data_IF_777702938620
#
_entry.id   IF_777702938620
#
_cell.length_a   1.000
_cell.length_b   1.000
_cell.length_c   1.000
_cell.angle_alpha   90.00
_cell.angle_beta   90.00
_cell.angle_gamma   90.00
#
_symmetry.space_group_name_H-M   'P 1'
#
loop_
_entity.id
_entity.type
_entity.pdbx_description
1 polymer ?
#
# COMPACT_ATOMS: atom_id res chain seq x y z
N UNK A 1 5.47 -5.31 -8.64
CA UNK A 1 5.08 -5.31 -7.33
C UNK A 1 6.15 -6.01 -6.11
N UNK A 2 6.39 -5.46 -5.08
CA UNK A 2 7.88 -6.44 -4.23
C UNK A 2 7.11 -7.49 -3.73
N UNK A 3 6.92 -8.67 -4.55
CA UNK A 3 7.01 -10.10 -4.23
C UNK A 3 8.45 -10.15 -4.29
N UNK A 4 8.66 -10.98 -3.30
CA UNK A 4 9.96 -10.97 -2.54
C UNK A 4 11.17 -10.06 -2.53
N UNK A 5 10.64 -9.23 -1.88
CA UNK A 5 11.62 -8.16 -2.06
C UNK A 5 11.26 -7.21 -0.34
N UNK A 6 12.32 -6.62 -0.45
CA UNK A 6 12.32 -5.74 1.11
C UNK A 6 11.44 -4.55 0.80
N UNK A 7 10.77 -3.66 1.24
CA UNK A 7 10.81 -2.48 1.43
C UNK A 7 11.26 -1.26 2.34
N UNK A 8 12.32 -0.07 1.45
CA UNK A 8 12.79 0.30 2.84
C UNK A 8 11.95 1.86 3.22
N UNK A 9 11.85 1.46 4.42
CA UNK A 9 11.26 3.14 4.45
C UNK A 9 11.73 4.10 5.14
N UNK A 10 11.27 5.15 5.27
CA UNK A 10 11.70 6.75 5.45
C UNK A 10 10.55 7.04 6.18
N UNK A 11 11.28 8.36 7.48
CA UNK A 11 10.80 8.97 8.13
C UNK A 11 10.78 10.24 7.74
N UNK A 12 9.49 11.30 7.66
CA UNK A 12 9.46 12.38 7.05
C UNK A 12 8.71 13.27 7.85
N UNK A 13 9.04 14.05 8.90
CA UNK A 13 8.57 15.39 9.35
C UNK A 13 7.88 16.49 8.34
N UNK A 14 6.58 16.78 8.77
CA UNK A 14 6.08 17.82 8.04
C UNK A 14 5.89 18.46 9.42
N UNK A 15 6.56 20.23 9.40
CA UNK A 15 6.65 21.14 10.70
C UNK A 15 4.46 21.47 10.43
N UNK A 16 4.10 21.73 9.80
CA UNK A 16 2.81 22.39 9.58
C UNK A 16 2.21 21.63 8.52
N UNK A 17 0.53 21.47 8.94
CA UNK A 17 -0.12 21.01 8.62
C UNK A 17 -0.64 19.76 9.05
N UNK A 18 -1.78 18.57 7.80
CA UNK A 18 -1.67 17.16 8.67
C UNK A 18 -1.73 16.59 6.94
N UNK A 19 -1.68 15.46 7.29
CA UNK A 19 -1.38 14.09 5.95
C UNK A 19 -2.52 13.32 6.42
N UNK A 20 -3.08 12.66 5.66
CA UNK A 20 -3.85 11.64 5.67
C UNK A 20 -3.61 10.40 4.15
N UNK A 21 -3.93 9.13 4.45
CA UNK A 21 -4.13 8.30 3.57
C UNK A 21 -5.31 8.02 2.82
N UNK A 22 -5.75 8.69 1.25
CA UNK A 22 -6.50 8.79 0.82
C UNK A 22 -6.46 7.76 -0.06
N UNK A 23 -7.25 6.20 -0.14
CA UNK A 23 -7.42 4.90 -0.78
C UNK A 23 -8.40 5.27 -2.00
N UNK A 24 -8.09 4.15 -3.15
CA UNK A 24 -8.65 4.10 -4.06
C UNK A 24 -8.49 5.03 -5.09
N UNK A 25 -7.35 5.61 -4.75
CA UNK A 25 -7.20 7.09 -5.87
C UNK A 25 -5.76 7.35 -5.69
N UNK A 26 -4.71 7.58 -6.91
CA UNK A 26 -4.09 9.08 -6.81
C UNK A 26 -3.98 10.10 -6.44
N UNK A 27 -5.02 10.45 -6.48
CA UNK A 27 -5.53 12.16 -6.28
C UNK A 27 -5.60 12.79 -4.74
N UNK A 28 -5.81 14.06 -4.53
CA UNK A 28 -5.79 14.47 -3.21
C UNK A 28 -7.13 15.38 -3.35
N UNK A 29 -7.48 15.47 -2.15
CA UNK A 29 -9.14 16.27 -2.27
C UNK A 29 -9.05 17.52 -2.38
N UNK A 30 -9.36 18.54 -2.63
CA UNK A 30 -9.02 20.05 -2.87
C UNK A 30 -8.34 20.14 -1.33
N UNK A 31 -7.39 21.47 -1.75
CA UNK A 31 -6.15 21.88 -0.47
C UNK A 31 -5.11 20.67 -0.10
N UNK A 32 -5.12 19.64 -0.39
CA UNK A 32 -4.28 18.97 -0.21
C UNK A 32 -3.63 18.07 -1.59
N UNK A 33 -1.95 18.75 -1.39
CA UNK A 33 -0.60 17.89 -2.31
C UNK A 33 -0.96 16.69 -1.93
N UNK A 34 -0.03 15.27 -2.97
CA UNK A 34 0.24 14.27 -2.85
C UNK A 34 1.94 14.74 -2.32
N UNK A 35 1.62 14.02 -1.07
CA UNK A 35 3.55 13.65 -0.86
C UNK A 35 4.05 12.63 -1.44
N UNK A 36 2.88 11.87 -2.10
CA UNK A 36 3.53 10.46 -2.39
C UNK A 36 2.06 9.62 -3.20
N UNK A 37 2.19 8.56 -4.30
CA UNK A 37 0.86 8.20 -4.57
C UNK A 37 1.50 6.63 -4.33
N UNK A 38 1.04 5.50 -4.52
CA UNK A 38 1.31 3.78 -4.37
C UNK A 38 0.18 3.51 -4.41
N UNK A 39 0.11 2.23 -3.58
CA UNK A 39 -0.77 1.28 -3.67
C UNK A 39 -0.74 0.24 -2.39
N UNK A 40 -2.05 0.00 -2.14
CA UNK A 40 -2.21 -0.36 -0.89
C UNK A 40 -1.61 -2.17 -0.49
N UNK A 41 -0.51 -1.92 0.21
CA UNK A 41 -0.01 -3.06 0.32
C UNK A 41 -0.22 -3.96 1.43
N UNK A 42 0.01 -5.14 2.18
CA UNK A 42 -0.57 -5.53 3.71
C UNK A 42 0.22 -6.77 3.38
N UNK A 43 0.16 -6.96 4.69
CA UNK A 43 0.94 -8.94 5.00
C UNK A 43 -0.48 -9.46 4.23
N UNK A 44 0.17 -10.52 4.59
CA UNK A 44 -1.20 -11.61 4.11
C UNK A 44 -1.29 -13.10 5.01
N UNK A 45 -2.50 -13.28 5.04
CA UNK A 45 -3.13 -14.28 6.39
C UNK A 45 -3.04 -15.68 5.34
N UNK A 46 -2.33 -16.93 5.66
CA UNK A 46 -3.52 -17.99 5.39
C UNK A 46 -3.85 -18.75 6.22
N UNK A 47 -5.45 -19.46 5.67
CA UNK A 47 -6.47 -19.86 6.13
C UNK A 47 -7.24 -19.43 7.83
N UNK A 48 -6.99 -17.70 7.95
CA UNK A 48 -6.99 -17.12 9.00
C UNK A 48 -6.25 -16.95 10.51
N UNK A 49 -5.10 -18.25 9.86
CA UNK A 49 -4.03 -18.55 10.67
C UNK A 49 -3.01 -17.11 10.56
N UNK A 50 -2.34 -16.08 11.32
CA UNK A 50 -1.43 -14.73 10.93
C UNK A 50 0.20 -15.71 10.76
N UNK A 51 0.07 -16.02 9.66
CA UNK A 51 1.54 -16.87 9.01
C UNK A 51 2.84 -15.47 8.94
N UNK A 52 2.55 -14.13 8.48
CA UNK A 52 2.81 -13.13 8.49
C UNK A 52 2.70 -12.07 9.52
N UNK A 53 3.47 -11.23 10.46
CA UNK A 53 3.35 -10.17 11.33
C UNK A 53 2.55 -9.31 11.00
N UNK A 54 1.85 -8.51 12.16
CA UNK A 54 0.79 -7.59 11.19
C UNK A 54 0.02 -8.08 9.60
N UNK A 55 -0.43 -8.89 9.74
CA UNK A 55 -1.64 -9.74 8.43
C UNK A 55 -2.73 -8.80 8.40
N UNK A 56 -3.56 -8.01 9.17
CA UNK A 56 -4.43 -7.36 8.77
C UNK A 56 -4.18 -5.77 8.87
N UNK A 57 -2.62 -5.68 8.75
CA UNK A 57 -2.98 -4.26 8.75
C UNK A 57 -2.52 -3.79 7.24
N UNK A 58 -3.22 -2.64 6.86
CA UNK A 58 -3.03 -2.16 5.62
C UNK A 58 -2.13 -0.77 5.42
N UNK A 59 -1.08 -0.67 4.55
CA UNK A 59 -0.94 0.50 4.71
C UNK A 59 -0.54 0.96 2.81
N UNK A 60 -0.37 2.57 2.52
CA UNK A 60 -0.64 2.80 1.58
C UNK A 60 1.28 3.19 0.89
N UNK A 61 2.19 2.12 0.32
CA UNK A 61 3.32 1.82 -0.04
C UNK A 61 3.32 2.68 -1.59
N UNK A 62 4.40 3.84 -0.93
CA UNK A 62 4.76 4.65 -2.18
C UNK A 62 5.11 3.29 -3.66
N UNK A 63 4.55 3.92 -4.69
CA UNK A 63 4.80 3.33 -5.94
C UNK A 63 5.96 2.98 -6.87
N UNK A 64 7.25 3.78 -5.93
CA UNK A 64 8.51 4.14 -6.43
C UNK A 64 8.98 3.36 -5.59
N UNK A 65 8.41 1.79 -4.96
CA UNK A 65 9.67 1.19 -3.70
C UNK A 65 11.04 1.24 -4.48
N UNK A 66 11.73 1.31 -3.76
CA UNK A 66 12.79 0.87 -3.96
C UNK A 66 13.11 -0.83 -3.87
N UNK A 67 13.02 -1.58 -4.53
CA UNK A 67 12.65 -3.32 -4.76
C UNK A 67 14.25 -3.84 -4.98
N UNK A 68 14.96 -3.26 -4.77
CA UNK A 68 16.60 -3.59 -5.27
C UNK A 68 16.90 -4.68 -4.48
N UNK A 69 16.30 -4.76 -3.06
CA UNK A 69 17.00 -6.12 -2.16
C UNK A 69 16.01 -7.08 -1.95
N UNK A 70 16.19 -8.36 -2.47
CA UNK A 70 15.25 -10.00 -2.20
C UNK A 70 15.48 -9.71 -0.86
N UNK A 71 13.95 -10.64 -0.49
CA UNK A 71 13.65 -11.18 1.13
C UNK A 71 14.15 -12.34 1.27
N UNK A 72 15.06 -13.18 0.11
CA UNK A 72 15.01 -14.44 0.27
C UNK A 72 13.81 -15.46 0.52
N UNK A 73 14.41 -16.03 1.63
CA UNK A 73 13.22 -17.39 2.64
C UNK A 73 12.71 -16.19 3.21
N UNK A 74 13.26 -15.09 3.94
CA UNK A 74 12.51 -14.51 5.31
C UNK A 74 11.49 -13.98 4.45
N UNK A 75 9.98 -14.74 5.06
CA UNK A 75 8.61 -14.09 4.27
C UNK A 75 8.29 -13.17 5.40
N UNK A 76 8.39 -12.89 6.50
CA UNK A 76 7.84 -12.94 7.70
C UNK A 76 7.24 -11.45 7.89
N UNK A 77 8.07 -10.46 6.90
CA UNK A 77 8.33 -9.31 6.63
C UNK A 77 7.55 -8.51 5.56
N UNK A 78 6.88 -9.78 4.08
CA UNK A 78 6.91 -9.20 2.87
C UNK A 78 5.79 -8.07 3.03
N UNK A 79 5.66 -7.40 1.73
CA UNK A 79 4.51 -6.25 1.84
C UNK A 79 3.69 -7.12 0.01
N UNK A 80 2.35 -7.45 0.14
CA UNK A 80 1.52 -7.90 -0.63
C UNK A 80 0.71 -6.79 -1.55
N UNK A 81 0.79 -6.64 -2.71
CA UNK A 81 -0.22 -5.71 -3.44
C UNK A 81 -1.63 -6.68 -2.75
N UNK A 82 -2.70 -5.14 -2.44
CA UNK A 82 -4.26 -5.49 -2.14
C UNK A 82 -4.96 -5.20 -3.71
N UNK A 83 -5.38 -6.10 -3.98
CA UNK A 83 -6.02 -6.59 -5.33
C UNK A 83 -7.29 -6.56 -5.26
N UNK A 84 -8.13 -6.15 -6.36
CA UNK A 84 -9.80 -6.11 -6.22
C UNK A 84 -10.03 -8.01 -7.13
N UNK A 85 -10.41 -9.05 -6.28
CA UNK A 85 -10.72 -9.89 -7.02
C UNK A 85 -12.11 -10.44 -7.30
N UNK A 86 -13.34 -8.96 -7.00
CA UNK A 86 -14.32 -9.61 -7.72
C UNK A 86 -15.07 -8.31 -7.71
N UNK A 87 -16.10 -7.51 -8.47
CA UNK A 87 -16.28 -5.97 -8.53
C UNK A 87 -17.56 -6.19 -7.87
N UNK A 88 -18.27 -7.30 -7.23
CA UNK A 88 -19.69 -7.53 -6.37
C UNK A 88 -20.32 -6.95 -7.28
N UNK A 89 -20.66 -6.58 -8.89
CA UNK A 89 -21.99 -5.92 -9.53
C UNK A 89 -21.44 -4.69 -9.96
N UNK A 90 -19.99 -3.79 -8.90
CA UNK A 90 -19.63 -2.79 -9.48
C UNK A 90 -19.06 -2.46 -10.89
N UNK A 91 -19.39 -2.07 -11.58
CA UNK A 91 -18.68 -1.58 -13.42
C UNK A 91 -17.59 -0.84 -12.94
N UNK A 92 -17.33 0.14 -11.90
CA UNK A 92 -15.92 0.85 -11.77
C UNK A 92 -14.93 0.64 -11.52
N UNK A 93 -15.06 -0.78 -10.77
CA UNK A 93 -13.99 -1.41 -10.69
C UNK A 93 -13.55 -2.28 -11.30
N UNK A 94 -12.09 -2.76 -11.42
CA UNK A 94 -11.39 -3.31 -12.36
C UNK A 94 -11.24 -4.52 -11.67
N UNK A 95 -11.30 -5.88 -11.63
CA UNK A 95 -10.82 -6.72 -11.31
C UNK A 95 -9.24 -7.40 -11.44
N UNK A 96 -8.81 -8.42 -10.67
CA UNK A 96 -7.32 -8.14 -10.40
C UNK A 96 -6.29 -6.80 -10.46
N UNK A 97 -7.09 -5.35 -10.47
CA UNK A 97 -6.42 -4.49 -10.28
C UNK A 97 -6.04 -4.10 -9.02
N UNK A 98 -4.88 -3.23 -8.99
CA UNK A 98 -4.14 -3.10 -7.20
C UNK A 98 -4.38 -1.57 -6.91
N UNK A 99 -5.30 -1.93 -5.74
CA UNK A 99 -6.06 -0.85 -5.17
C UNK A 99 -4.87 0.73 -4.61
N UNK A 100 -5.11 1.41 -5.94
CA UNK A 100 -4.56 2.63 -5.56
C UNK A 100 -4.38 3.40 -4.25
N UNK A 101 -3.64 4.48 -3.84
CA UNK A 101 -3.89 5.30 -2.77
C UNK A 101 -2.49 6.44 -2.66
N UNK A 102 -3.19 7.45 -2.26
CA UNK A 102 -2.28 8.89 -2.39
C UNK A 102 -2.06 9.32 -0.84
N UNK A 103 -0.67 9.42 -0.03
CA UNK A 103 -0.84 10.32 1.13
C UNK A 103 -0.86 11.48 0.93
N UNK A 104 -1.90 12.69 1.55
CA UNK A 104 -2.17 13.53 0.78
C UNK A 104 -1.50 14.73 1.82
N UNK A 105 -0.81 15.63 1.72
CA UNK A 105 -0.42 16.43 2.82
C UNK A 105 -0.98 18.18 2.40
N UNK A 106 -1.09 18.92 3.38
CA UNK A 106 -1.53 20.19 3.14
C UNK A 106 -0.65 21.34 3.79
#
# INVERSE_FOLDING_TARGET
MAAGRIVRCALCHKPTGTCYAHYGTHSCASGFAAAYTGYVLGSFATNGAASHYNSTQRACVNRNFQADISSGGNMGAMWYGTRIQGRLGLTAYSENTFIKCAICCN
#
